data_IF_483271625723
#
_entry.id   IF_483271625723
#
_cell.length_a   1.000
_cell.length_b   1.000
_cell.length_c   1.000
_cell.angle_alpha   90.00
_cell.angle_beta   90.00
_cell.angle_gamma   90.00
#
_symmetry.space_group_name_H-M   'P 1'
#
loop_
_entity.id
_entity.type
_entity.pdbx_description
1 polymer ?
#
# COMPACT_ATOMS: atom_id res chain seq x y z
N UNK A 1 2.99 37.58 6.35
CA UNK A 1 2.07 36.60 6.55
C UNK A 1 1.56 35.35 6.79
N UNK A 2 0.04 35.68 7.85
CA UNK A 2 0.18 34.63 8.57
C UNK A 2 -0.42 32.92 7.63
N UNK A 3 0.13 31.85 8.45
CA UNK A 3 -0.11 30.72 8.16
C UNK A 3 -1.49 30.54 7.48
N UNK A 4 -1.97 29.62 6.76
CA UNK A 4 -3.14 29.46 6.08
C UNK A 4 -3.32 27.76 7.02
N UNK A 5 -4.54 28.00 7.38
CA UNK A 5 -5.40 26.21 7.67
C UNK A 5 -4.66 25.44 7.27
N UNK A 6 -4.72 25.16 5.81
CA UNK A 6 -4.22 24.17 4.97
C UNK A 6 -2.55 24.00 5.10
N UNK A 7 -1.94 25.03 5.07
CA UNK A 7 -0.53 24.73 5.69
C UNK A 7 -0.16 24.27 6.90
N UNK A 8 -1.15 24.68 8.11
CA UNK A 8 -0.63 23.97 9.22
C UNK A 8 -1.53 22.28 9.13
N UNK A 9 -2.75 22.12 8.74
CA UNK A 9 -2.92 21.11 8.09
C UNK A 9 -1.76 20.22 7.73
N UNK A 10 -1.14 20.49 6.57
CA UNK A 10 -0.12 19.73 5.88
C UNK A 10 0.93 19.28 6.20
N UNK A 11 1.34 20.35 7.68
CA UNK A 11 2.41 20.26 8.20
C UNK A 11 2.23 18.87 9.60
N UNK A 12 0.83 18.70 9.65
CA UNK A 12 0.28 17.39 10.74
C UNK A 12 1.04 16.60 10.80
N UNK A 13 1.84 15.88 11.93
CA UNK A 13 2.31 14.62 11.85
C UNK A 13 1.80 13.51 11.26
N UNK A 14 2.58 12.30 10.97
CA UNK A 14 1.93 11.24 10.66
C UNK A 14 1.45 10.10 12.02
N UNK A 15 0.27 9.84 12.19
CA UNK A 15 -0.14 9.01 13.65
C UNK A 15 -0.80 7.46 12.27
N UNK A 16 -0.52 6.46 13.19
CA UNK A 16 -1.26 5.75 12.78
C UNK A 16 -3.30 5.26 12.38
N UNK A 17 -3.82 6.16 13.49
CA UNK A 17 -4.88 6.82 13.27
C UNK A 17 -5.15 7.36 11.62
N UNK A 18 -4.60 8.61 11.94
CA UNK A 18 -4.38 9.55 10.88
C UNK A 18 -4.14 8.95 9.77
N UNK A 19 -3.01 7.83 9.06
CA UNK A 19 -2.83 6.87 8.33
C UNK A 19 -4.08 6.27 7.60
N UNK A 20 -4.90 5.44 8.83
CA UNK A 20 -6.26 4.70 8.68
C UNK A 20 -6.81 5.33 7.88
N UNK A 21 -7.55 6.95 8.21
CA UNK A 21 -7.80 8.10 8.17
C UNK A 21 -7.62 8.40 6.97
N UNK A 22 -6.64 8.52 6.40
CA UNK A 22 -6.56 9.35 4.98
C UNK A 22 -6.12 7.93 4.41
N UNK A 23 -6.04 6.74 4.18
CA UNK A 23 -6.27 5.57 3.24
C UNK A 23 -7.69 5.57 3.14
N UNK A 24 -8.55 5.51 3.95
CA UNK A 24 -9.81 5.36 3.90
C UNK A 24 -10.99 6.42 2.93
N UNK A 25 -10.38 7.33 3.16
CA UNK A 25 -10.37 8.62 2.30
C UNK A 25 -9.99 8.69 1.00
N UNK A 26 -8.48 8.25 0.31
CA UNK A 26 -8.03 7.97 -1.09
C UNK A 26 -8.67 6.48 -1.83
N UNK A 27 -8.96 5.20 -1.12
CA UNK A 27 -9.24 4.18 -1.65
C UNK A 27 -10.27 3.53 -1.07
N UNK A 28 -10.80 2.28 -1.59
CA UNK A 28 -12.17 1.90 -1.52
C UNK A 28 -12.40 1.24 -0.19
N UNK A 29 -13.03 1.28 0.97
CA UNK A 29 -13.40 0.16 1.98
C UNK A 29 -13.00 -0.89 2.18
N UNK A 30 -13.12 -1.60 0.69
CA UNK A 30 -12.72 -3.14 0.52
C UNK A 30 -11.30 -3.83 0.68
N UNK A 31 -10.61 -2.51 0.64
CA UNK A 31 -9.19 -2.64 0.93
C UNK A 31 -8.97 -2.24 2.61
N UNK A 32 -10.09 -2.17 3.12
CA UNK A 32 -10.03 -2.25 4.28
C UNK A 32 -10.29 -3.59 5.24
N UNK A 33 -9.56 -4.38 5.10
CA UNK A 33 -9.75 -5.94 5.46
C UNK A 33 -8.74 -6.51 6.14
N UNK A 34 -7.39 -5.75 6.65
CA UNK A 34 -6.66 -6.18 7.69
C UNK A 34 -6.71 -5.62 8.49
N UNK A 35 -6.54 -6.11 9.79
CA UNK A 35 -6.49 -5.24 11.32
C UNK A 35 -4.79 -5.35 11.10
N UNK A 36 -4.49 -4.44 10.31
CA UNK A 36 -2.71 -4.22 10.22
C UNK A 36 -2.21 -2.58 11.32
N UNK A 37 -1.26 -3.43 11.61
CA UNK A 37 -0.83 -1.66 12.39
C UNK A 37 -0.04 -0.80 11.62
N UNK A 38 -0.57 0.16 11.41
CA UNK A 38 0.01 1.19 11.01
C UNK A 38 0.89 1.81 11.96
N UNK A 39 1.46 1.55 12.77
CA UNK A 39 2.43 1.43 14.34
C UNK A 39 3.95 0.86 12.80
N UNK A 40 4.12 -0.22 12.50
CA UNK A 40 4.92 -0.33 12.00
C UNK A 40 5.72 0.37 10.44
N UNK A 41 4.20 1.02 9.72
CA UNK A 41 4.30 2.42 8.42
C UNK A 41 4.94 3.57 8.79
N UNK A 42 4.99 3.83 9.95
CA UNK A 42 5.67 5.10 10.30
C UNK A 42 6.77 5.05 10.29
N UNK A 43 7.97 3.78 10.90
CA UNK A 43 8.89 3.94 10.47
C UNK A 43 9.67 4.14 9.17
N UNK A 44 8.89 3.02 8.37
CA UNK A 44 9.02 2.74 7.26
C UNK A 44 8.88 4.17 6.23
N UNK A 45 7.89 5.03 6.68
CA UNK A 45 7.89 5.90 5.66
C UNK A 45 8.74 7.10 5.94
N UNK A 46 8.81 6.96 7.53
CA UNK A 46 10.41 8.03 8.11
C UNK A 46 11.17 8.21 7.72
N UNK A 47 12.05 6.69 7.11
CA UNK A 47 13.27 6.49 6.21
C UNK A 47 13.28 7.41 4.96
N UNK A 48 12.26 7.16 4.24
CA UNK A 48 11.89 8.07 2.92
C UNK A 48 11.18 9.68 3.45
N UNK A 49 11.57 9.86 4.36
CA UNK A 49 10.95 11.23 4.77
C UNK A 49 9.50 12.02 4.78
N UNK A 50 8.61 11.27 4.26
CA UNK A 50 7.60 11.21 4.41
C UNK A 50 7.01 11.33 6.49
N UNK A 51 6.93 12.65 7.09
CA UNK A 51 6.45 12.25 8.37
C UNK A 51 5.23 12.71 8.44
N UNK A 52 4.55 13.88 7.37
CA UNK A 52 3.88 14.72 7.95
C UNK A 52 2.21 14.20 7.05
N UNK A 53 0.86 14.60 6.73
CA UNK A 53 0.10 14.65 5.92
C UNK A 53 -0.10 14.62 4.53
N UNK A 54 0.53 15.99 4.58
CA UNK A 54 1.02 16.99 3.22
C UNK A 54 2.05 16.14 2.44
N UNK A 55 2.81 15.01 3.18
CA UNK A 55 4.35 14.36 1.67
C UNK A 55 3.24 13.29 1.71
N UNK A 56 2.96 12.44 2.76
CA UNK A 56 1.56 11.49 2.71
C UNK A 56 0.50 11.30 1.36
N UNK A 57 -0.16 12.12 1.74
CA UNK A 57 -1.15 12.93 1.07
C UNK A 57 -0.79 12.79 -0.81
N UNK A 58 0.70 13.71 -0.64
CA UNK A 58 1.31 13.86 -2.01
C UNK A 58 1.79 12.33 -2.70
N UNK A 59 2.12 11.58 -1.81
CA UNK A 59 2.67 10.35 -2.11
C UNK A 59 1.65 9.62 -3.00
N UNK A 60 0.28 9.16 -2.24
CA UNK A 60 -0.84 8.39 -2.21
C UNK A 60 -1.31 8.72 -3.34
N UNK A 61 -1.69 10.43 -3.50
CA UNK A 61 -2.58 10.49 -4.53
C UNK A 61 -1.90 10.88 -6.03
N UNK A 62 -0.71 11.09 -5.93
CA UNK A 62 0.39 11.00 -7.00
C UNK A 62 0.08 9.57 -7.82
N UNK A 63 -0.08 8.69 -6.72
CA UNK A 63 0.13 7.01 -7.48
C UNK A 63 -1.27 6.54 -7.88
N UNK A 64 -2.11 7.28 -6.83
CA UNK A 64 -3.55 6.46 -7.04
C UNK A 64 -4.38 5.84 -7.93
N UNK A 65 -3.97 6.20 -9.36
CA UNK A 65 -4.62 5.38 -10.56
C UNK A 65 -3.94 3.92 -10.41
N UNK A 66 -2.18 4.04 -10.81
CA UNK A 66 -1.65 3.00 -10.77
C UNK A 66 -1.67 2.25 -9.27
N UNK A 67 -2.29 2.69 -8.15
CA UNK A 67 -2.20 1.58 -7.35
C UNK A 67 -3.42 0.65 -7.73
N UNK A 68 -4.71 1.49 -8.00
CA UNK A 68 -6.13 1.10 -8.09
C UNK A 68 -6.23 0.32 -9.48
N UNK A 69 -5.27 0.48 -10.29
CA UNK A 69 -5.05 -0.83 -11.63
C UNK A 69 -4.10 -2.02 -11.24
N UNK A 70 -3.20 -2.01 -10.63
CA UNK A 70 -2.67 -3.27 -9.92
C UNK A 70 -3.18 -4.04 -8.81
N UNK A 71 -4.28 -3.26 -8.22
CA UNK A 71 -5.07 -4.04 -7.22
C UNK A 71 -6.12 -4.24 -7.88
N UNK A 72 -6.43 -4.21 -8.87
CA UNK A 72 -7.28 -4.67 -9.67
C UNK A 72 -6.91 -5.43 -10.87
N UNK A 73 -5.73 -5.77 -11.14
CA UNK A 73 -5.18 -6.44 -12.29
C UNK A 73 -5.58 -8.03 -11.27
N UNK A 74 -6.14 -8.46 -12.84
CA UNK A 74 -6.51 -10.22 -12.69
C UNK A 74 -5.18 -10.58 -12.47
N UNK A 75 -5.61 -11.90 -11.55
CA UNK A 75 -4.18 -12.79 -11.58
C UNK A 75 -4.16 -13.93 -12.63
N UNK A 76 -2.51 -14.13 -12.98
CA UNK A 76 -2.44 -15.11 -14.07
C UNK A 76 -2.76 -16.43 -13.68
N UNK A 77 -3.09 -17.52 -14.06
CA UNK A 77 -3.21 -18.80 -13.73
C UNK A 77 -2.12 -19.52 -12.63
N UNK A 78 -0.78 -19.08 -12.91
CA UNK A 78 -0.28 -19.34 -12.00
C UNK A 78 -0.26 -18.86 -10.39
N UNK A 79 -0.16 -17.68 -10.37
CA UNK A 79 -0.58 -16.82 -9.25
C UNK A 79 -1.61 -17.11 -8.63
N UNK A 80 -2.99 -17.20 -9.59
CA UNK A 80 -4.49 -17.90 -8.81
C UNK A 80 -4.10 -19.22 -8.42
N UNK A 81 -3.59 -20.37 -8.70
CA UNK A 81 -2.99 -21.56 -7.92
C UNK A 81 -2.21 -21.59 -6.27
N UNK A 82 -1.13 -20.82 -7.29
CA UNK A 82 -0.28 -20.16 -5.87
C UNK A 82 -1.18 -19.69 -4.70
N UNK A 83 -1.85 -18.84 -4.89
CA UNK A 83 -2.46 -18.24 -3.47
C UNK A 83 -3.50 -18.82 -3.25
N UNK A 84 -4.08 -19.71 -3.95
CA UNK A 84 -5.39 -20.64 -3.76
C UNK A 84 -4.79 -21.70 -2.41
N UNK A 85 -3.14 -22.38 -3.07
CA UNK A 85 -3.15 -22.92 -2.32
C UNK A 85 -2.38 -22.59 -0.98
N UNK A 86 -1.73 -21.02 -0.39
CA UNK A 86 -1.63 -21.01 0.31
C UNK A 86 -3.02 -20.15 1.14
N UNK A 87 -3.64 -19.34 0.81
CA UNK A 87 -4.78 -18.39 1.46
C UNK A 87 -5.88 -18.98 1.08
N UNK A 88 -5.84 -20.22 0.76
CA UNK A 88 -7.17 -20.97 0.68
C UNK A 88 -8.16 -20.29 -0.18
N UNK A 89 -9.30 -21.50 -1.19
CA UNK A 89 -9.68 -21.01 -2.59
C UNK A 89 -10.90 -20.00 -2.36
N UNK A 90 -11.55 -19.59 -0.99
CA UNK A 90 -12.53 -18.95 -0.52
C UNK A 90 -11.88 -17.78 -0.07
N UNK A 91 -11.10 -17.28 0.04
CA UNK A 91 -9.92 -16.17 -0.15
C UNK A 91 -10.12 -15.63 -1.45
N UNK A 92 -9.69 -16.26 -2.10
CA UNK A 92 -9.23 -16.08 -3.54
C UNK A 92 -10.25 -15.70 -4.46
N UNK A 93 -11.42 -16.41 -3.99
CA UNK A 93 -12.62 -16.00 -4.98
C UNK A 93 -13.35 -15.02 -4.49
N UNK A 94 -13.03 -15.06 -3.58
CA UNK A 94 -13.61 -13.58 -2.62
C UNK A 94 -13.02 -12.31 -3.70
N UNK A 95 -11.15 -12.00 -3.21
CA UNK A 95 -10.80 -11.08 -3.82
C UNK A 95 -11.04 -11.27 -4.97
N UNK A 96 -11.05 -12.18 -6.62
CA UNK A 96 -10.83 -12.34 -7.25
C UNK A 96 -12.58 -11.94 -7.45
N UNK A 97 -13.69 -11.97 -7.13
CA UNK A 97 -14.81 -11.45 -7.22
C UNK A 97 -15.11 -10.10 -6.54
N UNK A 98 -14.19 -9.39 -6.03
CA UNK A 98 -14.48 -8.63 -5.39
C UNK A 98 -13.54 -6.98 -5.82
N UNK A 99 -12.31 -8.10 -6.82
CA UNK A 99 -11.12 -6.90 -6.91
C UNK A 99 -10.48 -6.28 -6.40
N UNK A 100 -10.26 -6.51 -5.07
CA UNK A 100 -8.95 -6.26 -4.27
C UNK A 100 -8.15 -7.28 -3.94
N UNK A 101 -6.70 -6.94 -3.57
CA UNK A 101 -5.65 -7.50 -3.57
C UNK A 101 -4.73 -7.32 -2.67
N UNK A 102 -4.47 -6.31 -2.42
CA UNK A 102 -4.16 -5.26 -1.18
C UNK A 102 -4.58 -4.66 -0.47
N UNK A 103 -4.88 -5.29 1.07
CA UNK A 103 -5.15 -4.01 1.99
C UNK A 103 -3.90 -2.53 2.12
N UNK A 104 -4.51 -1.62 2.80
CA UNK A 104 -3.98 -0.57 3.16
C UNK A 104 -2.57 -0.41 2.77
N UNK A 105 -1.99 -1.25 4.30
CA UNK A 105 -0.32 -1.10 4.09
C UNK A 105 0.39 -1.54 3.05
N UNK A 106 0.02 -2.35 2.53
CA UNK A 106 0.41 -3.18 0.88
C UNK A 106 0.03 -2.04 0.07
N UNK A 107 -0.91 -1.23 -0.27
CA UNK A 107 -0.73 -0.15 -1.33
C UNK A 107 -0.12 0.80 -0.66
N UNK A 108 0.52 1.37 0.41
CA UNK A 108 1.08 2.26 0.62
C UNK A 108 2.65 1.57 0.31
N UNK A 109 2.91 0.34 0.89
CA UNK A 109 4.55 -0.19 0.94
C UNK A 109 4.89 0.14 -1.06
N UNK A 110 4.05 -0.70 -1.83
CA UNK A 110 3.71 -0.02 -3.32
C UNK A 110 3.88 1.07 -4.22
N UNK A 111 3.34 1.82 -3.38
CA UNK A 111 3.51 3.38 -3.54
C UNK A 111 4.94 4.33 -3.05
N UNK A 112 5.64 3.43 -1.95
CA UNK A 112 6.96 3.86 -1.68
C UNK A 112 7.97 3.11 -2.68
N UNK A 113 7.47 2.03 -3.18
CA UNK A 113 7.89 0.88 -4.37
C UNK A 113 8.20 2.09 -5.58
N UNK A 114 7.16 2.36 -5.83
CA UNK A 114 6.77 2.93 -7.04
C UNK A 114 7.27 4.28 -7.43
N UNK A 115 7.93 5.09 -5.85
CA UNK A 115 8.35 6.32 -6.18
C UNK A 115 9.79 5.92 -6.06
N UNK A 116 10.39 5.29 -4.89
CA UNK A 116 12.03 5.06 -4.87
C UNK A 116 12.62 3.91 -5.11
N UNK A 117 11.71 2.82 -5.93
CA UNK A 117 12.39 1.81 -6.36
C UNK A 117 12.82 1.09 -5.31
N UNK A 118 13.56 -0.09 -5.45
CA UNK A 118 14.23 -1.41 -5.04
C UNK A 118 14.66 -0.78 -3.61
N UNK A 119 15.21 0.62 -3.03
CA UNK A 119 15.26 0.62 -1.69
C UNK A 119 14.11 0.79 -0.94
N UNK A 120 12.98 1.09 -1.45
CA UNK A 120 11.62 0.55 -0.28
C UNK A 120 10.65 -0.42 -0.42
N UNK A 121 11.84 -1.95 -0.94
CA UNK A 121 11.59 -2.69 -0.66
C UNK A 121 11.82 -3.48 0.44
N UNK A 122 11.19 -3.89 1.41
CA UNK A 122 11.60 -4.24 2.54
C UNK A 122 11.59 -5.95 2.45
N UNK A 123 10.99 -6.55 1.98
CA UNK A 123 11.16 -7.95 1.77
C UNK A 123 12.74 -8.45 1.00
N UNK A 124 13.54 -9.16 2.09
CA UNK A 124 14.51 -10.23 1.51
C UNK A 124 14.04 -10.33 -0.44
N UNK A 125 14.66 -10.08 -1.23
CA UNK A 125 14.38 -10.41 -2.68
C UNK A 125 14.82 -12.02 -2.38
N UNK A 126 13.88 -12.98 -2.19
CA UNK A 126 14.70 -14.23 -2.68
C UNK A 126 15.08 -14.45 -4.26
N UNK A 127 16.23 -14.24 -4.43
CA UNK A 127 16.62 -14.30 -5.42
C UNK A 127 16.12 -15.81 -6.59
N UNK A 128 15.16 -15.53 -7.06
CA UNK A 128 14.44 -16.95 -7.62
C UNK A 128 15.62 -16.85 -9.21
N UNK A 129 16.74 -17.45 -8.74
CA UNK A 129 17.69 -17.82 -9.30
C UNK A 129 17.00 -19.04 -10.36
N UNK A 130 16.81 -18.46 -12.00
CA UNK A 130 16.81 -20.03 -13.00
C UNK A 130 17.80 -20.87 -12.84
N UNK A 131 17.88 -21.57 -12.02
CA UNK A 131 18.65 -22.90 -11.87
C UNK A 131 18.13 -23.65 -13.40
N UNK A 132 19.15 -23.17 -14.44
CA UNK A 132 18.92 -23.88 -15.66
C UNK A 132 19.84 -25.23 -15.30
N UNK A 133 19.04 -26.33 -15.29
CA UNK A 133 19.63 -27.66 -15.44
C UNK A 133 18.60 -28.73 -16.35
#
# INVERSE_FOLDING_TARGET
MPISARKLRAAESLTPTLLQSLMRKIFPKKNDYVEASFEELLPELARFNIKTRGQFLALMTHHRKRLLRIDNEPLDAWHERYYRAELGDQFVSNALRRQYWFAYPALIRIALELKFGDEAVTYERVESSPTTV
#
